data_IF_866173964568
#
_entry.id   IF_866173964568
#
_cell.length_a   1.000
_cell.length_b   1.000
_cell.length_c   1.000
_cell.angle_alpha   90.00
_cell.angle_beta   90.00
_cell.angle_gamma   90.00
#
_symmetry.space_group_name_H-M   'P 1'
#
loop_
_entity.id
_entity.type
_entity.pdbx_description
1 polymer ?
#
# COMPACT_ATOMS: atom_id res chain seq x y z
N UNK A 1 -36.74 -15.27 -16.28
CA UNK A 1 -35.96 -16.44 -15.78
C UNK A 1 -34.70 -16.19 -15.15
N UNK A 2 -34.23 -15.49 -14.16
CA UNK A 2 -33.30 -15.95 -12.99
C UNK A 2 -31.67 -15.45 -13.88
N UNK A 3 -30.88 -14.44 -13.66
CA UNK A 3 -29.73 -14.18 -13.30
C UNK A 3 -29.16 -14.53 -12.10
N UNK A 4 -28.54 -15.34 -12.54
CA UNK A 4 -27.61 -15.89 -11.49
C UNK A 4 -25.77 -15.37 -11.32
N UNK A 5 -25.88 -13.95 -11.40
CA UNK A 5 -24.58 -13.21 -10.93
C UNK A 5 -24.64 -12.49 -9.68
N UNK A 6 -24.66 -12.94 -8.22
CA UNK A 6 -25.12 -12.25 -7.47
C UNK A 6 -23.96 -13.30 -5.90
N UNK A 7 -23.22 -13.89 -6.55
CA UNK A 7 -22.85 -14.96 -5.44
C UNK A 7 -21.07 -14.67 -5.31
N UNK A 8 -20.60 -14.74 -5.99
CA UNK A 8 -19.32 -13.93 -5.21
C UNK A 8 -19.23 -12.81 -4.31
N UNK A 9 -19.89 -12.08 -4.11
CA UNK A 9 -20.35 -11.14 -3.07
C UNK A 9 -21.03 -11.29 -2.00
N UNK A 10 -21.37 -12.04 -1.69
CA UNK A 10 -22.65 -12.41 -0.99
C UNK A 10 -21.92 -12.19 0.82
N UNK A 11 -20.73 -12.63 0.98
CA UNK A 11 -19.55 -13.06 2.21
C UNK A 11 -18.90 -11.36 2.52
N UNK A 12 -18.61 -10.69 0.94
CA UNK A 12 -18.55 -8.91 1.20
C UNK A 12 -19.10 -8.08 1.93
N UNK A 13 -20.69 -8.74 1.11
CA UNK A 13 -21.62 -7.79 1.59
C UNK A 13 -21.92 -8.30 3.28
N UNK A 14 -21.99 -9.35 3.52
CA UNK A 14 -22.34 -9.59 4.68
C UNK A 14 -21.14 -9.23 5.84
N UNK A 15 -19.72 -9.55 5.94
CA UNK A 15 -18.46 -9.41 6.53
C UNK A 15 -18.67 -7.72 6.78
N UNK A 16 -19.10 -7.11 5.90
CA UNK A 16 -19.14 -4.64 5.87
C UNK A 16 -20.15 -5.04 6.50
N UNK A 17 -21.56 -5.88 6.54
CA UNK A 17 -22.73 -5.70 7.67
C UNK A 17 -22.80 -6.03 8.88
N UNK A 18 -21.57 -7.36 9.22
CA UNK A 18 -21.09 -6.71 10.38
C UNK A 18 -20.49 -6.14 11.10
N UNK A 19 -19.78 -5.39 10.43
CA UNK A 19 -18.91 -4.33 10.58
C UNK A 19 -20.01 -3.07 10.96
N UNK A 20 -20.62 -2.64 10.06
CA UNK A 20 -21.66 -1.91 10.52
C UNK A 20 -22.38 -2.05 11.92
N UNK A 21 -22.83 -3.25 12.01
CA UNK A 21 -23.53 -3.71 13.15
C UNK A 21 -23.12 -3.69 14.48
N UNK A 22 -21.82 -3.28 14.63
CA UNK A 22 -20.92 -3.02 15.51
C UNK A 22 -21.13 -1.66 15.85
N UNK A 23 -20.86 -0.62 14.61
CA UNK A 23 -21.50 1.00 15.32
C UNK A 23 -22.67 1.09 15.59
N UNK A 24 -23.78 0.40 14.78
CA UNK A 24 -25.18 0.87 15.11
C UNK A 24 -25.49 0.72 15.99
N UNK A 25 -24.94 -0.60 17.39
CA UNK A 25 -25.25 -0.60 18.39
C UNK A 25 -25.01 0.36 19.55
N UNK A 26 -23.91 0.93 19.28
CA UNK A 26 -23.75 2.18 20.55
C UNK A 26 -24.88 3.52 20.49
N UNK A 27 -25.44 3.78 19.70
CA UNK A 27 -26.02 5.17 19.46
C UNK A 27 -27.35 5.05 19.54
N UNK A 28 -28.18 5.44 20.61
CA UNK A 28 -29.63 5.90 20.35
C UNK A 28 -30.58 7.38 19.68
N UNK A 29 -29.26 8.22 19.34
CA UNK A 29 -29.26 9.24 18.34
C UNK A 29 -30.10 8.81 16.99
N UNK A 30 -31.03 9.15 16.61
CA UNK A 30 -31.59 9.15 15.00
C UNK A 30 -30.59 9.93 14.53
N UNK A 31 -30.01 11.03 15.08
CA UNK A 31 -29.28 11.90 14.19
C UNK A 31 -27.69 11.17 13.32
N UNK A 32 -27.47 10.95 14.76
CA UNK A 32 -26.03 9.54 14.55
C UNK A 32 -26.13 8.60 13.66
N UNK A 33 -26.81 7.78 13.43
CA UNK A 33 -27.74 6.42 12.96
C UNK A 33 -28.10 6.89 11.50
N UNK A 34 -28.36 8.70 10.88
CA UNK A 34 -28.18 8.75 9.90
C UNK A 34 -26.82 9.16 8.79
N UNK A 35 -26.65 9.70 9.91
CA UNK A 35 -24.91 10.41 9.38
C UNK A 35 -24.05 8.91 9.43
N UNK A 36 -24.32 7.93 10.08
CA UNK A 36 -23.27 6.71 10.05
C UNK A 36 -23.94 6.13 8.62
N UNK A 37 -24.99 6.00 8.49
CA UNK A 37 -25.81 5.81 6.99
C UNK A 37 -25.27 6.09 6.05
N UNK A 38 -25.43 7.46 5.78
CA UNK A 38 -24.85 8.05 4.95
C UNK A 38 -23.28 8.00 4.51
N UNK A 39 -22.27 7.87 6.03
CA UNK A 39 -21.07 7.45 5.19
C UNK A 39 -21.07 6.22 4.90
N UNK A 40 -21.50 4.94 5.59
CA UNK A 40 -21.66 3.74 5.18
C UNK A 40 -21.70 3.79 4.20
N UNK A 41 -23.05 3.85 3.50
CA UNK A 41 -23.31 4.23 2.21
C UNK A 41 -22.19 4.99 0.93
N UNK A 42 -21.92 5.95 1.32
CA UNK A 42 -20.43 5.90 0.36
C UNK A 42 -19.37 5.32 0.65
N UNK A 43 -18.74 5.09 1.47
CA UNK A 43 -18.21 3.89 1.62
C UNK A 43 -18.72 2.50 0.72
N UNK A 44 -19.87 2.01 0.66
CA UNK A 44 -20.60 0.90 -0.12
C UNK A 44 -20.37 1.52 -1.93
N UNK A 45 -20.29 2.27 -2.13
CA UNK A 45 -20.25 3.30 -3.60
C UNK A 45 -19.04 2.97 -4.17
N UNK A 46 -18.27 3.65 -2.99
CA UNK A 46 -16.83 3.87 -3.40
C UNK A 46 -16.22 2.32 -3.81
N UNK A 47 -16.41 0.65 -2.78
CA UNK A 47 -16.12 -0.32 -2.68
C UNK A 47 -16.80 -0.85 -4.37
N UNK A 48 -18.31 -0.58 -4.52
CA UNK A 48 -18.89 -1.30 -5.57
C UNK A 48 -18.13 -0.51 -7.03
N UNK A 49 -17.80 0.58 -7.02
CA UNK A 49 -17.45 1.32 -7.65
C UNK A 49 -15.73 0.32 -8.16
N UNK A 50 -14.91 0.24 -7.37
CA UNK A 50 -13.72 -0.09 -7.60
C UNK A 50 -13.63 -1.58 -7.74
N UNK A 51 -15.03 -2.42 -7.39
CA UNK A 51 -15.21 -3.49 -7.54
C UNK A 51 -16.05 -4.16 -8.54
N UNK A 52 -16.61 -2.92 -10.01
CA UNK A 52 -17.01 -3.31 -11.16
C UNK A 52 -16.27 -3.92 -11.89
N UNK A 53 -16.68 -4.87 -12.87
CA UNK A 53 -15.80 -6.00 -13.82
C UNK A 53 -15.68 -4.92 -14.20
N UNK A 54 -14.24 -4.68 -15.20
CA UNK A 54 -13.23 -4.30 -16.25
C UNK A 54 -14.37 -5.13 -17.15
N UNK A 55 -14.43 -4.38 -18.36
CA UNK A 55 -14.59 -4.90 -19.92
C UNK A 55 -13.10 -5.54 -20.12
N UNK A 56 -12.88 -6.66 -20.60
CA UNK A 56 -11.32 -7.28 -20.76
C UNK A 56 -10.94 -6.59 -21.95
N UNK A 57 -10.91 -5.46 -22.27
CA UNK A 57 -9.92 -4.49 -23.51
C UNK A 57 -8.96 -5.72 -23.75
N UNK A 58 -8.93 -6.50 -24.72
CA UNK A 58 -7.70 -6.74 -25.62
C UNK A 58 -6.81 -6.12 -26.43
N UNK A 59 -6.33 -5.57 -26.55
CA UNK A 59 -5.61 -5.01 -27.88
C UNK A 59 -4.40 -4.75 -27.21
N UNK A 60 -3.31 -5.68 -27.34
CA UNK A 60 -1.92 -5.80 -27.42
C UNK A 60 -1.70 -4.88 -28.96
N UNK A 61 -0.41 -4.35 -28.40
CA UNK A 61 0.43 -3.51 -29.66
C UNK A 61 0.51 -2.51 -29.70
N UNK A 62 1.44 -1.71 -29.56
CA UNK A 62 2.62 -0.89 -30.36
C UNK A 62 3.43 0.03 -29.22
N UNK A 63 4.93 -0.01 -29.86
CA UNK A 63 6.06 0.89 -29.64
C UNK A 63 6.92 1.17 -28.57
N UNK A 64 7.80 0.32 -28.06
CA UNK A 64 9.22 0.86 -27.44
C UNK A 64 9.52 2.40 -27.39
N UNK A 65 8.89 2.58 -26.00
CA UNK A 65 9.30 3.78 -25.04
C UNK A 65 8.96 3.15 -23.86
N UNK A 66 10.49 3.15 -23.27
CA UNK A 66 10.67 2.31 -21.79
C UNK A 66 9.41 2.57 -21.31
N UNK A 67 8.66 1.29 -20.96
CA UNK A 67 7.65 1.15 -19.80
C UNK A 67 8.24 1.74 -18.38
N UNK A 68 7.00 3.10 -18.33
CA UNK A 68 7.12 3.47 -16.77
C UNK A 68 7.52 2.28 -16.11
N UNK A 69 8.49 2.42 -15.35
CA UNK A 69 9.03 0.95 -13.89
C UNK A 69 7.80 1.52 -13.03
N UNK A 70 6.40 0.07 -12.91
CA UNK A 70 5.55 0.90 -12.37
C UNK A 70 5.62 0.24 -10.66
N UNK A 71 5.67 1.14 -10.03
CA UNK A 71 5.56 1.15 -8.59
C UNK A 71 5.02 -0.33 -8.22
N UNK A 72 6.00 -1.13 -7.27
CA UNK A 72 5.72 -2.11 -7.10
C UNK A 72 5.29 -2.50 -5.39
N UNK A 73 4.17 -2.67 -4.87
CA UNK A 73 3.49 -2.52 -3.71
C UNK A 73 3.17 -4.18 -2.86
N UNK A 74 3.78 -4.18 -1.58
CA UNK A 74 3.79 -5.44 -1.32
C UNK A 74 2.24 -5.12 -0.62
N UNK A 75 1.30 -5.40 -0.45
CA UNK A 75 0.06 -5.78 0.49
C UNK A 75 -0.31 -7.11 1.29
N UNK A 76 -0.31 -6.36 2.97
CA UNK A 76 -0.63 -7.71 3.60
C UNK A 76 -1.77 -7.68 4.30
N UNK A 77 -2.35 -8.71 3.92
CA UNK A 77 -4.01 -8.32 4.70
C UNK A 77 -4.62 -10.25 4.96
N UNK A 78 -5.13 -10.16 6.19
CA UNK A 78 -5.74 -11.36 7.03
C UNK A 78 -6.93 -11.87 5.97
N UNK A 79 -7.86 -10.94 5.75
CA UNK A 79 -9.19 -10.58 5.01
C UNK A 79 -8.58 -11.26 4.02
N UNK A 80 -9.66 -12.00 3.18
CA UNK A 80 -9.46 -12.09 1.84
C UNK A 80 -10.43 -11.35 0.51
N UNK A 81 -11.44 -10.50 1.31
CA UNK A 81 -12.11 -10.11 1.07
C UNK A 81 -11.46 -8.09 0.64
N UNK A 82 -10.49 -7.63 1.71
CA UNK A 82 -9.80 -6.27 1.61
C UNK A 82 -8.62 -6.66 1.15
N UNK A 83 -7.94 -8.00 0.80
CA UNK A 83 -6.65 -8.44 0.01
C UNK A 83 -7.42 -8.37 -1.45
N UNK A 84 -8.53 -8.34 -2.05
CA UNK A 84 -9.01 -8.41 -3.20
C UNK A 84 -9.44 -6.63 -3.53
N UNK A 85 -10.10 -6.28 -2.49
CA UNK A 85 -10.06 -4.92 -2.79
C UNK A 85 -9.01 -3.99 -3.03
N UNK A 86 -7.97 -3.99 -2.11
CA UNK A 86 -7.12 -3.25 -2.28
C UNK A 86 -5.82 -3.41 -3.61
N UNK A 87 -5.59 -5.21 -3.63
CA UNK A 87 -5.45 -5.22 -5.19
C UNK A 87 -5.46 -4.35 -6.12
N UNK A 88 -7.40 -4.47 -6.80
CA UNK A 88 -8.20 -4.00 -7.33
C UNK A 88 -7.47 -2.36 -7.45
N UNK A 89 -7.43 -1.89 -6.09
CA UNK A 89 -7.59 -0.54 -6.01
C UNK A 89 -6.15 -0.03 -6.60
N UNK A 90 -5.18 -0.62 -5.63
CA UNK A 90 -3.97 -0.39 -6.27
C UNK A 90 -3.78 -0.44 -8.33
N UNK A 91 -4.34 -2.04 -8.50
CA UNK A 91 -3.57 -2.05 -10.13
C UNK A 91 -4.64 -0.76 -10.88
N UNK A 92 -5.84 -0.56 -10.17
CA UNK A 92 -6.65 0.99 -10.82
C UNK A 92 -5.48 1.85 -11.19
N UNK A 93 -5.01 1.93 -9.70
CA UNK A 93 -3.48 3.00 -10.22
C UNK A 93 -2.00 2.65 -10.68
N UNK A 94 -2.72 1.71 -11.15
CA UNK A 94 -1.20 1.48 -12.07
C UNK A 94 -0.20 0.87 -11.64
N UNK A 95 -0.51 0.37 -9.99
CA UNK A 95 0.67 0.22 -9.27
C UNK A 95 1.33 -1.41 -9.91
N UNK A 96 2.52 -2.33 -9.75
CA UNK A 96 2.03 -3.44 -9.82
C UNK A 96 1.99 -3.74 -8.45
N UNK A 97 1.24 -5.48 -7.94
CA UNK A 97 0.93 -5.60 -6.56
C UNK A 97 1.48 -7.16 -6.18
N UNK A 98 1.82 -7.11 -5.06
CA UNK A 98 2.29 -8.55 -4.73
C UNK A 98 1.18 -8.24 -3.54
N UNK A 99 -0.13 -9.41 -3.10
CA UNK A 99 -0.60 -9.56 -1.78
C UNK A 99 -0.64 -10.86 -1.42
N UNK A 100 -0.21 -10.61 0.02
CA UNK A 100 0.09 -11.93 0.94
C UNK A 100 -1.03 -11.73 1.91
N UNK A 101 -1.16 -12.87 2.58
CA UNK A 101 -2.39 -13.00 3.42
C UNK A 101 -1.86 -13.18 5.04
N UNK A 102 -0.67 -13.12 5.54
CA UNK A 102 -0.10 -12.70 6.50
C UNK A 102 1.00 -12.38 6.71
N UNK A 103 1.66 -11.78 8.16
CA UNK A 103 2.86 -10.88 8.38
C UNK A 103 3.99 -12.01 8.47
N UNK A 104 3.99 -13.26 8.61
CA UNK A 104 4.73 -14.51 8.34
C UNK A 104 4.78 -14.70 6.67
N UNK A 105 4.07 -14.53 6.20
CA UNK A 105 4.24 -14.65 4.32
C UNK A 105 5.00 -13.47 3.80
N UNK A 106 4.38 -12.33 4.41
CA UNK A 106 5.30 -10.99 3.93
C UNK A 106 6.50 -11.59 4.55
N UNK A 107 7.42 -11.94 5.85
CA UNK A 107 8.47 -11.61 6.00
C UNK A 107 9.32 -12.80 4.85
N UNK A 108 8.70 -13.98 4.77
CA UNK A 108 9.22 -15.27 3.37
C UNK A 108 9.38 -14.20 2.38
N UNK A 109 8.42 -13.52 1.60
CA UNK A 109 8.32 -13.04 0.52
C UNK A 109 9.53 -11.99 0.49
N UNK A 110 9.87 -11.16 1.83
CA UNK A 110 11.07 -10.33 2.06
C UNK A 110 12.36 -11.28 2.01
N UNK A 111 12.05 -12.29 2.62
CA UNK A 111 13.45 -13.14 2.55
C UNK A 111 14.05 -12.94 4.09
N UNK A 112 13.04 -12.66 5.37
CA UNK A 112 13.59 -12.04 6.58
C UNK A 112 13.22 -13.15 7.31
N UNK A 113 12.43 -13.99 6.95
CA UNK A 113 12.31 -15.17 7.97
C UNK A 113 13.53 -16.37 8.16
N UNK A 114 14.81 -16.18 7.93
CA UNK A 114 16.33 -17.02 8.63
C UNK A 114 16.21 -17.88 7.43
N UNK A 115 15.78 -18.63 6.83
CA UNK A 115 15.78 -19.13 5.19
C UNK A 115 16.31 -18.61 4.16
N UNK A 116 16.84 -18.90 3.70
CA UNK A 116 17.30 -18.65 2.41
C UNK A 116 16.56 -18.89 1.49
N UNK A 117 15.25 -18.26 1.42
CA UNK A 117 14.47 -18.74 -0.03
C UNK A 117 15.05 -18.39 -1.07
N UNK A 118 15.59 -18.98 -2.07
CA UNK A 118 15.78 -19.16 -3.69
C UNK A 118 15.26 -18.69 -4.43
N UNK A 119 14.34 -17.58 -3.78
CA UNK A 119 13.23 -16.64 -5.21
C UNK A 119 14.29 -15.99 -5.88
N UNK A 120 14.93 -15.61 -6.66
CA UNK A 120 16.18 -14.58 -7.07
C UNK A 120 15.89 -12.98 -6.87
N UNK A 121 16.25 -12.58 -5.61
CA UNK A 121 15.55 -11.91 -5.00
C UNK A 121 16.88 -9.95 -6.17
N UNK A 122 16.95 -10.41 -7.11
CA UNK A 122 17.92 -9.37 -7.70
C UNK A 122 17.09 -8.32 -8.29
N UNK A 123 15.63 -8.67 -8.60
CA UNK A 123 14.66 -7.66 -9.46
C UNK A 123 13.11 -7.88 -8.80
N UNK A 124 13.16 -7.80 -7.39
CA UNK A 124 11.70 -7.22 -6.87
C UNK A 124 12.11 -6.30 -5.99
N UNK A 125 12.56 -5.06 -6.86
CA UNK A 125 12.48 -3.49 -5.86
C UNK A 125 11.27 -3.79 -5.43
N UNK A 126 10.69 -3.79 -4.57
CA UNK A 126 9.31 -3.11 -3.67
C UNK A 126 9.66 -1.87 -3.57
N UNK A 127 8.36 -1.05 -3.82
CA UNK A 127 8.97 0.70 -3.19
C UNK A 127 8.03 0.85 -2.43
N UNK A 128 7.03 -0.01 -1.77
CA UNK A 128 5.83 0.48 -0.74
C UNK A 128 5.28 -1.12 -0.08
N UNK A 129 5.21 -0.97 1.20
CA UNK A 129 4.31 -2.58 1.77
C UNK A 129 3.17 -1.27 2.81
N UNK A 130 2.08 -2.21 2.63
CA UNK A 130 0.70 -1.85 2.84
C UNK A 130 0.38 -2.95 3.89
N UNK A 131 0.33 -2.84 4.79
CA UNK A 131 -0.16 -3.84 5.75
C UNK A 131 -1.60 -3.25 6.67
N UNK A 132 -2.03 -4.61 7.02
CA UNK A 132 -3.28 -4.42 8.17
C UNK A 132 -2.61 -4.74 9.57
N UNK A 133 -2.98 -3.66 10.46
CA UNK A 133 -2.98 -3.77 11.63
C UNK A 133 -2.88 -5.08 12.68
N UNK A 134 -4.53 -5.34 12.28
CA UNK A 134 -4.88 -6.44 13.48
C UNK A 134 -4.82 -8.07 12.02
N UNK A 135 -3.52 -8.57 12.70
CA UNK A 135 -3.48 -9.67 11.86
C UNK A 135 -3.58 -10.99 12.53
N UNK A 136 -3.96 -12.21 12.65
CA UNK A 136 -3.64 -13.17 13.55
C UNK A 136 -2.19 -13.18 13.98
N UNK A 137 -1.66 -14.03 15.21
CA UNK A 137 -0.27 -14.43 15.26
C UNK A 137 0.69 -13.56 15.42
N UNK A 138 1.03 -12.43 13.80
CA UNK A 138 1.88 -11.33 13.77
C UNK A 138 0.84 -10.19 13.37
N UNK A 139 0.96 -8.49 13.88
CA UNK A 139 0.42 -7.80 13.90
C UNK A 139 1.29 -7.01 12.73
N UNK A 140 0.52 -6.09 12.07
CA UNK A 140 1.15 -5.27 11.12
C UNK A 140 2.18 -4.31 11.28
N UNK A 141 1.89 -3.87 13.03
CA UNK A 141 3.18 -3.42 13.79
C UNK A 141 4.24 -3.97 13.87
N UNK A 142 4.04 -5.28 14.55
CA UNK A 142 5.52 -5.94 14.68
C UNK A 142 6.04 -6.04 12.89
N UNK A 143 5.62 -6.67 12.02
CA UNK A 143 5.57 -6.83 11.01
C UNK A 143 6.56 -5.41 10.37
N UNK A 144 5.92 -4.47 10.59
CA UNK A 144 6.64 -2.92 9.87
C UNK A 144 8.10 -2.96 11.24
N UNK A 145 8.04 -3.56 12.22
CA UNK A 145 9.50 -3.29 12.92
C UNK A 145 10.39 -3.89 12.77
N UNK A 146 9.90 -5.67 12.34
CA UNK A 146 10.95 -6.47 11.32
C UNK A 146 11.27 -5.93 10.56
N UNK A 147 11.13 -5.26 9.40
CA UNK A 147 10.80 -4.66 8.45
C UNK A 147 11.99 -3.25 8.34
N UNK A 148 11.78 -2.56 9.43
CA UNK A 148 13.10 -1.55 9.95
C UNK A 148 14.03 -1.65 10.40
N UNK A 149 14.03 -3.19 11.09
CA UNK A 149 15.18 -3.23 11.43
C UNK A 149 16.07 -3.71 10.70
N UNK A 150 15.58 -4.25 9.39
CA UNK A 150 16.53 -5.06 8.19
C UNK A 150 16.93 -4.30 7.59
N UNK A 151 18.12 -3.88 7.19
CA UNK A 151 19.30 -2.88 6.75
C UNK A 151 18.72 -2.78 4.93
N UNK A 152 18.61 -3.99 4.63
CA UNK A 152 17.67 -3.80 2.96
C UNK A 152 16.54 -3.45 2.68
N UNK A 153 15.40 -3.49 3.82
CA UNK A 153 14.38 -2.94 3.93
C UNK A 153 13.87 -1.84 4.56
N UNK A 154 14.84 -1.45 5.73
CA UNK A 154 14.40 -0.14 6.34
C UNK A 154 14.16 1.43 5.44
N UNK A 155 14.45 1.49 4.36
CA UNK A 155 14.46 2.11 3.28
C UNK A 155 13.00 2.14 3.14
N UNK A 156 12.38 1.15 2.52
CA UNK A 156 11.18 0.87 2.22
C UNK A 156 9.57 1.79 2.75
N UNK A 157 9.36 2.50 2.33
CA UNK A 157 8.37 2.79 3.27
C UNK A 157 6.88 2.35 3.28
N UNK A 158 6.32 1.85 4.89
CA UNK A 158 5.36 0.71 5.38
C UNK A 158 4.25 1.73 5.69
N UNK A 159 3.35 1.29 5.23
CA UNK A 159 1.89 1.79 5.67
C UNK A 159 1.19 1.30 6.47
N UNK A 160 0.59 1.79 7.35
CA UNK A 160 -0.52 0.70 8.42
C UNK A 160 -2.09 1.07 7.86
N UNK A 161 -2.86 0.11 7.62
CA UNK A 161 -3.73 -0.03 7.16
C UNK A 161 -4.92 -0.71 8.50
N UNK A 162 -6.11 -0.03 9.07
CA UNK A 162 -6.46 -0.04 10.23
C UNK A 162 -8.08 -0.14 9.99
N UNK A 163 -8.84 -0.90 10.61
CA UNK A 163 -10.61 -0.64 11.01
C UNK A 163 -10.67 0.11 11.74
N UNK A 164 -9.90 0.05 13.05
CA UNK A 164 -9.85 0.91 14.36
C UNK A 164 -9.31 2.30 13.98
N UNK A 165 -10.01 3.44 14.87
CA UNK A 165 -9.46 5.13 14.87
C UNK A 165 -9.30 4.84 16.24
N UNK A 166 -7.56 4.44 16.36
CA UNK A 166 -7.03 4.44 18.01
C UNK A 166 -5.74 5.60 17.58
N UNK A 167 -6.13 6.87 18.26
CA UNK A 167 -4.82 7.98 18.52
C UNK A 167 -3.82 7.36 19.05
N UNK A 168 -3.74 6.19 20.07
CA UNK A 168 -2.59 6.23 20.79
C UNK A 168 -1.41 4.95 19.83
N UNK A 169 -2.31 4.31 18.83
CA UNK A 169 -1.89 3.56 17.89
C UNK A 169 -1.57 4.07 16.80
N UNK A 170 -2.01 4.86 16.18
CA UNK A 170 -1.48 5.62 15.05
C UNK A 170 0.14 6.70 15.51
N UNK A 171 -0.35 7.25 16.28
CA UNK A 171 1.06 8.02 16.97
C UNK A 171 2.14 7.02 17.54
N UNK A 172 1.91 5.80 17.67
CA UNK A 172 3.11 4.51 18.16
C UNK A 172 3.61 3.95 16.51
N UNK A 173 2.46 4.09 15.88
CA UNK A 173 3.15 3.81 14.62
C UNK A 173 3.97 4.20 13.92
N UNK A 174 3.37 5.69 13.94
CA UNK A 174 4.12 6.91 12.83
C UNK A 174 5.51 7.08 13.84
N UNK A 175 5.61 6.89 15.09
CA UNK A 175 6.73 7.06 15.93
C UNK A 175 8.10 6.01 15.58
N UNK A 176 7.51 4.59 15.32
CA UNK A 176 8.09 3.78 15.43
C UNK A 176 8.50 3.47 13.67
N UNK A 177 8.19 4.67 12.80
CA UNK A 177 9.01 4.52 11.35
C UNK A 177 7.64 4.13 10.69
N UNK A 178 6.45 4.09 10.63
CA UNK A 178 5.51 4.17 9.80
C UNK A 178 5.35 5.48 8.59
N UNK A 179 5.30 5.15 7.61
CA UNK A 179 5.38 6.49 6.76
C UNK A 179 3.99 7.00 6.75
N UNK A 180 2.81 6.85 6.69
CA UNK A 180 1.47 6.43 7.16
C UNK A 180 0.45 5.98 7.47
N UNK A 181 -0.55 6.30 8.40
CA UNK A 181 -1.56 4.90 8.77
C UNK A 181 -3.19 5.68 8.25
N UNK A 182 -4.03 4.56 7.42
CA UNK A 182 -4.80 4.60 6.93
C UNK A 182 -5.79 4.12 7.61
N UNK A 183 -7.33 4.39 7.96
CA UNK A 183 -8.09 4.03 8.21
C UNK A 183 -8.93 3.04 6.75
N UNK A 184 -9.30 2.18 7.11
CA UNK A 184 -10.45 1.64 6.32
C UNK A 184 -11.84 1.51 6.59
N UNK A 185 -12.36 1.60 5.13
CA UNK A 185 -11.79 1.20 3.37
C UNK A 185 -10.81 2.10 3.13
N UNK A 186 -9.39 1.84 2.37
CA UNK A 186 -8.60 2.61 1.78
C UNK A 186 -9.29 3.40 0.87
N UNK A 187 -9.15 4.63 0.45
CA UNK A 187 -10.21 4.81 -0.68
C UNK A 187 -9.08 5.94 -1.84
N UNK A 188 -9.37 5.25 -3.12
CA UNK A 188 -8.95 5.73 -4.35
C UNK A 188 -7.87 6.76 -4.12
N UNK A 189 -8.08 7.76 -3.43
CA UNK A 189 -7.44 9.09 -3.36
C UNK A 189 -6.14 8.56 -2.14
N UNK A 190 -6.09 7.85 -1.46
CA UNK A 190 -5.27 7.69 -0.36
C UNK A 190 -4.09 7.31 -1.50
N UNK A 191 -4.45 6.35 -1.45
CA UNK A 191 -3.42 5.58 -2.87
C UNK A 191 -2.39 6.03 -3.87
N UNK A 192 -3.53 7.02 -4.58
CA UNK A 192 -2.91 8.44 -5.63
C UNK A 192 -2.05 9.04 -4.88
N UNK A 193 -2.28 9.39 -3.76
CA UNK A 193 -1.81 10.69 -2.69
C UNK A 193 -0.16 10.04 -2.22
N UNK A 194 -0.56 8.84 -1.79
CA UNK A 194 1.14 7.75 -1.93
C UNK A 194 1.84 8.06 -2.91
N UNK A 195 1.15 7.31 -4.02
CA UNK A 195 2.21 7.18 -5.22
C UNK A 195 3.00 8.35 -5.81
N UNK A 196 1.67 9.72 -5.84
CA UNK A 196 2.51 11.01 -5.75
C UNK A 196 3.32 10.99 -5.35
N UNK A 197 3.47 10.59 -4.36
CA UNK A 197 4.49 11.74 -2.58
C UNK A 197 5.73 10.47 -3.11
N UNK A 198 5.55 8.97 -3.60
CA UNK A 198 6.84 8.16 -3.67
C UNK A 198 7.73 8.50 -5.11
N UNK A 199 6.73 9.07 -5.86
CA UNK A 199 7.31 9.54 -7.21
C UNK A 199 8.24 11.25 -6.85
N UNK A 200 7.63 11.79 -6.07
CA UNK A 200 8.28 13.17 -5.92
C UNK A 200 9.81 12.68 -5.05
N UNK A 201 10.05 11.58 -4.26
CA UNK A 201 10.63 11.17 -3.90
C UNK A 201 12.01 10.76 -4.20
N UNK A 202 11.81 10.03 -5.36
CA UNK A 202 12.52 9.36 -6.25
C UNK A 202 12.84 10.59 -7.16
N UNK A 203 12.08 11.14 -7.56
CA UNK A 203 12.55 12.69 -8.70
C UNK A 203 13.74 13.42 -7.73
N UNK A 204 13.46 14.01 -6.67
CA UNK A 204 13.87 14.53 -5.53
C UNK A 204 15.14 14.20 -5.36
N UNK A 205 15.43 12.88 -5.03
CA UNK A 205 16.41 12.03 -4.96
C UNK A 205 17.72 11.96 -6.18
N UNK A 206 17.15 11.71 -7.38
CA UNK A 206 17.58 11.94 -8.50
C UNK A 206 18.35 12.88 -8.99
N UNK A 207 17.64 14.25 -8.39
CA UNK A 207 18.27 15.62 -8.61
C UNK A 207 19.48 15.79 -7.47
N UNK A 208 19.45 15.28 -6.67
CA UNK A 208 20.55 15.65 -5.41
C UNK A 208 21.48 14.70 -5.71
N UNK A 209 21.30 13.57 -6.51
CA UNK A 209 22.64 12.80 -6.54
C UNK A 209 23.41 13.18 -7.69
N UNK A 210 22.43 13.92 -8.80
CA UNK A 210 22.96 14.98 -10.17
C UNK A 210 23.57 16.21 -9.55
N UNK A 211 22.92 16.89 -8.49
CA UNK A 211 23.93 17.92 -8.55
C UNK A 211 24.89 17.47 -7.50
N UNK A 212 25.00 16.99 -7.03
CA UNK A 212 26.78 16.09 -6.17
C UNK A 212 27.61 15.71 -6.97
N UNK A 213 26.89 15.86 -8.11
CA UNK A 213 28.28 14.44 -8.99
C UNK A 213 29.02 15.63 -9.83
N UNK A 214 28.24 16.74 -10.08
CA UNK A 214 28.36 17.98 -10.53
C UNK A 214 29.27 18.84 -9.68
N UNK A 215 29.10 19.09 -8.54
CA UNK A 215 29.76 20.21 -7.49
C UNK A 215 31.35 18.97 -7.29
N UNK A 216 31.41 17.91 -7.42
CA UNK A 216 32.53 16.70 -7.21
C UNK A 216 33.40 16.96 -8.48
N UNK A 217 32.32 17.02 -9.67
CA UNK A 217 33.41 17.15 -10.75
C UNK A 217 33.91 18.56 -10.95
N UNK A 218 33.09 19.79 -10.48
CA UNK A 218 33.90 21.06 -10.13
C UNK A 218 35.05 21.44 -9.63
N UNK A 219 34.85 20.68 -8.76
CA UNK A 219 36.38 20.60 -7.43
C UNK A 219 37.11 19.75 -8.06
N UNK A 220 37.28 18.59 -8.55
CA UNK A 220 38.39 17.96 -9.17
C UNK A 220 39.22 18.89 -10.14
N UNK A 221 38.09 19.70 -11.06
CA UNK A 221 38.52 20.63 -11.95
C UNK A 221 39.26 21.71 -11.84
N UNK A 222 38.43 21.67 -10.39
CA UNK A 222 39.58 23.31 -9.88
C UNK A 222 40.64 22.81 -9.20
N UNK A 223 40.88 21.56 -8.37
CA UNK A 223 42.01 21.19 -8.11
C UNK A 223 43.52 20.78 -9.14
N UNK A 224 42.76 20.19 -10.23
CA UNK A 224 43.69 19.94 -11.73
C UNK A 224 44.40 21.18 -12.07
N UNK A 225 43.20 22.26 -11.97
CA UNK A 225 43.56 23.66 -12.52
C UNK A 225 44.84 24.29 -11.86
N UNK A 226 44.85 24.08 -10.41
CA UNK A 226 46.22 24.71 -9.08
C UNK A 226 47.26 23.54 -9.47
N UNK A 227 46.91 22.68 -10.12
CA UNK A 227 48.23 21.76 -9.53
C UNK A 227 49.20 21.75 -11.00
N UNK A 228 48.59 22.84 -12.48
CA UNK A 228 49.04 22.34 -13.35
C UNK A 228 50.27 24.18 -13.35
N UNK A 229 50.15 25.03 -12.25
CA UNK A 229 50.75 25.70 -12.06
C UNK A 229 51.94 25.72 -10.85
#
# INVERSE_FOLDING_TARGET
>A
SRFPLILPYKSLFLHFFCKIKSLTFLTNHKHIISLLSSLVYRSLIDMADVMRPEKLDMSNDTSSLGSPELLHVLAVDDSIVDRKFIERLLRVSSCKVTVVDSATRALQYLGLDGNHSSVGFEDLKINLIMTDYSMPGMTGYELMKKIKESSAFREIPVVIMSSENILPRIDRCLEEGAEDFLLKPVKLADVKRLRDSLLKADEMAFKNIMHKRELQANDIYSQLKRAKI
#
